data_IF_052182135281
#
_entry.id   IF_052182135281
#
_cell.length_a   1.000
_cell.length_b   1.000
_cell.length_c   1.000
_cell.angle_alpha   90.00
_cell.angle_beta   90.00
_cell.angle_gamma   90.00
#
_symmetry.space_group_name_H-M   'P 1'
#
loop_
_entity.id
_entity.type
_entity.pdbx_description
1 polymer ?
#
# COMPACT_ATOMS: atom_id res chain seq x y z
N UNK A 1 45.26 -43.26 41.26
CA UNK A 1 45.57 -43.04 39.68
C UNK A 1 44.92 -42.00 39.61
N UNK A 2 46.16 -41.57 38.45
CA UNK A 2 46.01 -40.26 37.27
C UNK A 2 46.15 -39.02 37.94
N UNK A 3 47.50 -39.41 37.50
CA UNK A 3 48.38 -37.86 37.25
C UNK A 3 47.85 -36.20 36.67
N UNK A 4 47.89 -35.32 37.35
CA UNK A 4 49.04 -34.28 36.20
C UNK A 4 49.52 -33.10 36.54
N UNK A 5 50.59 -32.38 36.70
CA UNK A 5 50.80 -31.91 37.03
C UNK A 5 50.89 -30.18 36.60
N UNK A 6 50.97 -29.36 37.43
CA UNK A 6 50.94 -27.53 37.37
C UNK A 6 52.13 -27.17 37.81
N UNK A 7 52.28 -26.14 37.22
CA UNK A 7 53.31 -24.99 37.81
C UNK A 7 54.80 -24.91 37.86
N UNK A 8 55.37 -24.76 36.36
CA UNK A 8 56.91 -23.96 36.50
C UNK A 8 57.01 -22.74 36.94
N UNK A 9 58.09 -22.36 37.33
CA UNK A 9 58.40 -21.04 37.80
C UNK A 9 58.09 -19.41 37.55
N UNK A 10 57.46 -18.73 38.01
CA UNK A 10 57.79 -17.11 37.67
C UNK A 10 58.69 -17.06 38.80
N UNK A 11 59.60 -15.66 38.12
CA UNK A 11 60.82 -15.64 39.19
C UNK A 11 61.13 -14.51 38.46
N UNK A 12 61.43 -13.41 39.35
CA UNK A 12 61.98 -12.09 39.27
C UNK A 12 62.09 -10.83 38.00
N UNK A 13 62.77 -9.59 38.19
CA UNK A 13 62.81 -8.56 39.13
C UNK A 13 62.28 -7.41 38.37
N UNK A 14 62.09 -6.10 39.47
CA UNK A 14 62.09 -4.90 38.85
C UNK A 14 63.63 -4.42 38.47
N UNK A 15 63.64 -3.55 37.29
CA UNK A 15 64.22 -2.26 37.24
C UNK A 15 64.07 -1.15 36.58
N UNK A 16 63.75 0.15 37.49
CA UNK A 16 63.57 1.05 36.48
C UNK A 16 64.93 1.89 36.36
N UNK A 17 64.76 2.58 34.74
CA UNK A 17 65.58 4.00 34.73
C UNK A 17 64.97 4.91 34.07
N UNK A 18 65.12 6.54 34.72
CA UNK A 18 64.20 7.85 34.07
C UNK A 18 64.91 7.91 32.44
N UNK A 19 64.28 8.25 31.66
CA UNK A 19 64.58 9.18 30.35
C UNK A 19 63.59 10.04 30.38
N UNK A 20 64.66 11.23 29.73
CA UNK A 20 64.25 12.86 30.21
C UNK A 20 63.21 12.95 29.01
N UNK A 21 62.16 13.66 29.26
CA UNK A 21 61.57 14.71 27.59
C UNK A 21 61.88 15.91 27.33
N UNK A 22 62.61 15.81 26.42
CA UNK A 22 63.26 16.61 25.61
C UNK A 22 61.89 17.72 24.96
N UNK A 23 61.71 18.69 25.08
CA UNK A 23 60.83 19.88 24.67
C UNK A 23 61.32 20.19 23.42
N UNK A 24 60.89 19.84 22.48
CA UNK A 24 61.25 20.38 20.88
C UNK A 24 59.82 21.22 20.51
N UNK A 25 60.27 23.15 20.55
CA UNK A 25 59.37 23.52 19.87
C UNK A 25 59.90 24.04 18.74
N UNK A 26 60.10 23.00 17.72
CA UNK A 26 60.37 23.50 16.26
C UNK A 26 59.31 22.43 15.22
N UNK A 27 57.81 23.29 15.15
CA UNK A 27 56.37 23.61 14.39
C UNK A 27 55.72 24.65 14.56
N UNK A 28 56.53 25.51 14.36
CA UNK A 28 56.22 26.66 13.48
C UNK A 28 56.22 26.85 11.95
N UNK A 29 55.18 27.18 11.44
CA UNK A 29 54.71 27.10 10.37
C UNK A 29 55.14 26.71 9.23
N UNK A 30 54.52 25.64 8.76
CA UNK A 30 54.32 25.32 6.86
C UNK A 30 52.48 25.52 7.13
N UNK A 31 52.40 26.48 5.66
CA UNK A 31 51.18 26.89 5.32
C UNK A 31 49.37 26.70 6.00
N UNK A 32 49.76 28.13 6.60
CA UNK A 32 48.49 28.76 6.15
C UNK A 32 48.52 29.33 4.21
N UNK A 33 48.42 28.54 3.38
CA UNK A 33 48.13 28.47 1.91
C UNK A 33 46.90 29.11 2.07
N UNK A 34 46.58 30.03 2.15
CA UNK A 34 44.66 30.53 1.72
C UNK A 34 45.22 29.97 -0.09
N UNK A 35 44.63 28.64 0.39
CA UNK A 35 43.89 28.28 -1.08
C UNK A 35 42.83 28.79 -1.58
N UNK A 36 42.60 29.49 -2.13
CA UNK A 36 41.58 30.71 -2.43
C UNK A 36 40.68 29.54 -3.14
N UNK A 37 39.84 29.79 -1.90
CA UNK A 37 38.25 28.34 -2.00
C UNK A 37 37.59 28.88 -3.51
N UNK A 38 37.38 27.90 -4.29
CA UNK A 38 37.10 27.76 -5.49
C UNK A 38 35.22 28.56 -5.54
N UNK A 39 35.31 29.95 -5.77
CA UNK A 39 34.12 30.54 -5.88
C UNK A 39 33.37 30.10 -6.46
N UNK A 40 32.73 29.20 -6.23
CA UNK A 40 31.27 29.20 -6.58
C UNK A 40 30.25 29.26 -5.95
N UNK A 41 28.82 29.88 -6.94
CA UNK A 41 28.03 30.37 -6.80
C UNK A 41 26.97 29.69 -6.83
N UNK A 42 26.29 29.11 -5.73
CA UNK A 42 24.83 28.06 -6.25
C UNK A 42 23.74 29.00 -5.24
N UNK A 43 22.49 28.68 -6.19
CA UNK A 43 21.14 29.73 -5.27
C UNK A 43 19.96 28.58 -5.66
N UNK A 44 19.24 28.07 -5.12
CA UNK A 44 18.29 27.49 -4.79
C UNK A 44 16.48 28.28 -4.98
N UNK A 45 16.18 28.31 -6.16
CA UNK A 45 14.67 28.75 -5.53
C UNK A 45 13.60 27.99 -5.57
N UNK A 46 12.79 28.28 -5.28
CA UNK A 46 10.90 27.62 -5.59
C UNK A 46 10.18 28.48 -7.16
N UNK A 47 9.51 27.20 -7.96
CA UNK A 47 9.29 28.23 -8.67
C UNK A 47 8.24 28.97 -8.52
N UNK A 48 8.10 29.93 -9.69
CA UNK A 48 7.15 30.73 -9.29
C UNK A 48 5.57 30.78 -8.96
N UNK A 49 5.18 29.24 -9.62
CA UNK A 49 3.92 28.94 -9.11
C UNK A 49 4.12 28.20 -7.40
N UNK A 50 4.99 28.44 -6.36
CA UNK A 50 5.29 27.86 -4.90
C UNK A 50 5.76 29.82 -4.26
N UNK A 51 5.40 31.12 -4.51
CA UNK A 51 6.40 31.71 -3.82
C UNK A 51 6.12 32.27 -2.79
N UNK A 52 5.30 30.68 -1.95
CA UNK A 52 5.61 30.59 -0.37
C UNK A 52 6.24 30.03 -0.22
N UNK A 53 7.02 29.00 -0.77
CA UNK A 53 7.86 27.94 0.01
C UNK A 53 7.23 26.95 0.71
N UNK A 54 6.13 26.30 0.06
CA UNK A 54 5.46 25.36 0.80
C UNK A 54 6.11 23.97 0.36
N UNK A 55 6.19 23.54 1.16
CA UNK A 55 6.07 21.82 0.81
C UNK A 55 5.64 20.95 1.10
N UNK A 56 4.96 20.43 -0.07
CA UNK A 56 3.47 19.78 0.31
C UNK A 56 4.06 17.82 0.27
N UNK A 57 3.29 17.39 1.42
CA UNK A 57 4.05 16.35 2.15
C UNK A 57 2.99 15.00 1.12
N UNK A 58 3.81 13.88 0.34
CA UNK A 58 3.39 13.27 -0.07
C UNK A 58 3.35 13.51 -1.52
N UNK A 59 3.69 14.95 -1.95
CA UNK A 59 4.14 15.04 -3.08
C UNK A 59 5.48 15.62 -3.73
N UNK A 60 5.48 15.57 -5.07
CA UNK A 60 6.75 15.83 -5.26
C UNK A 60 7.48 17.06 -5.46
N UNK A 61 7.95 17.83 -4.73
CA UNK A 61 8.17 19.38 -4.62
C UNK A 61 9.54 19.43 -5.68
N UNK A 62 9.98 20.61 -6.22
CA UNK A 62 10.47 20.96 -7.38
C UNK A 62 11.33 22.41 -6.45
N UNK A 63 12.16 22.66 -6.79
CA UNK A 63 13.14 23.73 -6.55
C UNK A 63 14.36 23.79 -7.84
N UNK A 64 14.34 24.86 -8.37
CA UNK A 64 15.14 25.36 -9.43
C UNK A 64 16.59 25.74 -8.86
N UNK A 65 17.34 25.24 -9.17
CA UNK A 65 19.32 25.66 -8.97
C UNK A 65 19.79 25.80 -9.68
N UNK A 66 20.50 27.69 -9.56
CA UNK A 66 21.19 28.09 -10.36
C UNK A 66 22.62 28.43 -10.08
N UNK A 67 23.44 27.23 -10.79
CA UNK A 67 24.84 27.33 -10.59
C UNK A 67 25.51 28.12 -11.50
N UNK A 68 26.68 29.00 -11.13
CA UNK A 68 27.47 29.88 -11.65
C UNK A 68 29.27 29.63 -10.95
N UNK A 69 29.84 29.05 -12.40
CA UNK A 69 31.56 28.86 -11.62
C UNK A 69 32.04 30.01 -11.89
N UNK A 70 31.98 30.94 -10.55
CA UNK A 70 33.18 32.17 -10.84
C UNK A 70 35.12 31.74 -10.48
N UNK A 71 35.08 30.04 -10.41
CA UNK A 71 36.51 29.88 -9.79
C UNK A 71 37.67 30.12 -10.55
N UNK A 72 37.46 30.33 -11.75
CA UNK A 72 38.57 30.65 -12.77
C UNK A 72 39.21 28.81 -13.39
N UNK A 73 38.18 28.13 -12.90
CA UNK A 73 38.77 26.51 -12.86
C UNK A 73 37.53 25.64 -13.11
N UNK A 74 38.10 24.60 -14.15
CA UNK A 74 37.22 23.37 -14.28
C UNK A 74 36.79 22.51 -12.97
N UNK A 75 35.00 22.94 -12.60
CA UNK A 75 34.44 22.04 -11.58
C UNK A 75 33.03 21.27 -11.67
N UNK A 76 33.65 20.15 -11.06
CA UNK A 76 32.85 18.72 -11.28
C UNK A 76 31.84 18.73 -10.05
N UNK A 77 30.43 18.89 -10.53
CA UNK A 77 29.18 18.82 -9.51
C UNK A 77 29.05 17.65 -9.18
N UNK A 78 29.29 17.02 -8.17
CA UNK A 78 29.19 15.45 -7.48
C UNK A 78 27.88 15.35 -7.74
N UNK A 79 27.32 15.97 -6.28
CA UNK A 79 25.77 15.23 -5.42
C UNK A 79 25.31 16.91 -4.81
N UNK A 80 23.98 16.78 -4.91
CA UNK A 80 23.03 17.46 -4.46
C UNK A 80 22.50 16.64 -2.73
N UNK A 81 23.04 17.10 -1.75
CA UNK A 81 22.34 16.41 -0.72
C UNK A 81 21.31 17.64 -0.17
N UNK A 82 20.37 17.14 0.71
CA UNK A 82 19.53 17.99 1.90
C UNK A 82 19.19 17.26 2.83
N UNK A 83 18.52 18.34 3.88
CA UNK A 83 17.82 17.34 5.18
C UNK A 83 16.63 18.86 5.71
N UNK A 84 16.02 18.52 6.17
CA UNK A 84 14.94 19.42 7.13
C UNK A 84 15.53 19.30 8.62
N UNK A 85 15.66 20.17 9.50
CA UNK A 85 15.82 20.47 10.53
C UNK A 85 15.49 20.92 10.98
N UNK A 86 15.67 20.82 12.62
CA UNK A 86 14.41 21.34 13.96
C UNK A 86 15.08 22.88 13.83
N UNK A 87 14.40 23.57 15.22
CA UNK A 87 14.37 24.62 15.51
C UNK A 87 15.55 24.55 16.39
N UNK A 88 16.40 23.44 16.63
CA UNK A 88 17.61 23.56 17.16
C UNK A 88 18.90 23.09 16.58
N UNK A 89 18.68 23.20 15.13
CA UNK A 89 19.37 23.18 13.91
C UNK A 89 19.62 21.00 13.78
N UNK A 90 18.95 20.63 14.57
CA UNK A 90 18.67 18.87 14.85
C UNK A 90 18.07 18.31 13.51
N UNK A 91 18.65 17.28 13.27
CA UNK A 91 17.72 16.63 12.00
C UNK A 91 16.59 16.19 12.42
N UNK A 92 15.50 16.54 11.68
CA UNK A 92 14.11 15.82 12.42
C UNK A 92 14.40 14.35 12.55
N UNK A 93 13.43 13.62 13.24
CA UNK A 93 13.23 12.35 13.68
C UNK A 93 11.94 11.96 13.12
N UNK A 94 12.07 10.73 12.12
CA UNK A 94 12.84 10.29 11.87
C UNK A 94 13.99 10.49 10.62
N UNK A 95 15.46 10.20 10.99
CA UNK A 95 16.30 10.78 9.90
C UNK A 95 15.95 10.64 8.20
N UNK A 96 14.68 9.24 8.17
CA UNK A 96 14.35 8.74 6.84
C UNK A 96 13.30 9.56 6.17
N UNK A 97 12.58 10.37 6.88
CA UNK A 97 11.82 11.39 6.56
C UNK A 97 12.53 12.66 6.81
N UNK A 98 13.65 13.07 7.25
CA UNK A 98 14.08 14.23 7.38
C UNK A 98 15.23 14.65 6.12
N UNK A 99 16.04 13.44 5.64
CA UNK A 99 16.71 13.64 4.65
C UNK A 99 16.15 13.65 3.27
N UNK A 100 16.95 14.32 2.53
CA UNK A 100 16.29 14.50 1.14
C UNK A 100 17.00 13.36 0.28
N UNK A 101 16.77 13.01 -0.97
CA UNK A 101 17.07 12.26 -1.84
C UNK A 101 18.38 12.98 -2.46
N UNK A 102 19.66 11.77 -2.11
CA UNK A 102 21.19 12.44 -2.72
C UNK A 102 20.53 12.29 -4.51
N UNK A 103 21.20 13.76 -4.81
CA UNK A 103 21.14 13.34 -6.65
C UNK A 103 22.29 13.29 -7.10
N UNK A 104 23.28 12.62 -7.92
CA UNK A 104 24.86 12.81 -8.73
C UNK A 104 24.31 13.22 -9.89
N UNK A 105 25.06 13.81 -10.43
CA UNK A 105 24.85 14.65 -11.72
C UNK A 105 26.53 14.08 -12.47
N UNK A 106 27.73 14.36 -11.90
CA UNK A 106 28.71 14.03 -12.14
C UNK A 106 28.96 14.61 -13.57
N UNK A 107 28.70 15.82 -13.76
CA UNK A 107 28.59 17.39 -15.00
C UNK A 107 30.23 18.14 -14.58
N UNK A 108 30.95 18.31 -15.73
CA UNK A 108 32.46 19.09 -15.48
C UNK A 108 31.68 20.19 -16.04
N UNK A 109 31.53 21.59 -15.15
CA UNK A 109 31.40 23.01 -15.69
C UNK A 109 32.58 23.42 -15.59
N UNK A 110 32.42 24.33 -16.80
CA UNK A 110 33.67 25.32 -17.14
C UNK A 110 33.46 26.50 -16.53
N UNK A 111 34.58 27.15 -16.27
CA UNK A 111 34.60 28.87 -15.55
C UNK A 111 33.53 29.52 -16.71
N UNK A 112 32.97 30.50 -15.88
CA UNK A 112 31.89 31.28 -16.38
C UNK A 112 30.39 30.97 -16.88
N UNK A 113 30.40 29.64 -16.69
CA UNK A 113 29.51 28.70 -17.23
C UNK A 113 28.19 28.78 -16.23
N UNK A 114 26.72 29.10 -16.82
CA UNK A 114 25.62 29.40 -15.86
C UNK A 114 25.15 28.01 -16.26
N UNK A 115 24.49 27.23 -15.06
CA UNK A 115 23.83 26.10 -15.21
C UNK A 115 23.01 26.62 -14.41
N UNK A 116 21.76 25.69 -14.61
CA UNK A 116 20.15 25.59 -14.27
C UNK A 116 19.86 24.70 -14.05
N UNK A 117 19.52 23.72 -12.99
CA UNK A 117 19.60 22.15 -12.72
C UNK A 117 17.97 21.91 -11.78
N UNK A 118 17.09 21.51 -12.53
CA UNK A 118 15.55 20.92 -11.14
C UNK A 118 15.98 19.78 -10.00
N UNK A 119 16.05 20.32 -9.21
CA UNK A 119 15.75 19.37 -8.03
C UNK A 119 14.11 19.01 -7.36
N UNK A 120 14.50 17.55 -7.41
CA UNK A 120 12.90 17.67 -6.87
C UNK A 120 13.13 16.60 -5.50
N UNK A 121 12.07 16.79 -4.75
CA UNK A 121 12.25 16.15 -3.37
C UNK A 121 10.90 15.74 -2.99
N UNK A 122 10.58 14.60 -2.14
CA UNK A 122 9.57 14.65 -0.87
C UNK A 122 9.59 15.02 0.08
N UNK A 123 8.50 14.90 0.66
CA UNK A 123 8.30 15.12 2.13
C UNK A 123 7.68 14.53 2.67
N UNK A 124 7.58 14.07 4.12
CA UNK A 124 6.85 13.00 5.22
C UNK A 124 6.75 13.47 6.45
N UNK A 125 6.55 14.97 6.45
CA UNK A 125 7.46 15.68 7.80
C UNK A 125 5.61 16.11 8.42
N UNK A 126 5.61 16.36 10.00
CA UNK A 126 4.39 16.74 10.42
C UNK A 126 4.05 18.35 9.96
N UNK A 127 3.21 18.96 9.75
CA UNK A 127 2.62 20.10 9.06
C UNK A 127 3.30 21.07 10.18
N UNK A 128 3.94 22.21 9.81
CA UNK A 128 4.32 23.57 10.61
C UNK A 128 5.44 23.77 9.95
N UNK A 129 6.20 24.69 10.16
CA UNK A 129 7.51 25.62 9.83
C UNK A 129 8.86 24.45 10.45
N UNK A 130 9.68 24.09 9.17
CA UNK A 130 10.87 23.33 9.51
C UNK A 130 11.90 24.25 8.54
N UNK A 131 13.40 23.84 9.20
CA UNK A 131 14.19 24.24 8.32
C UNK A 131 14.86 23.51 7.52
N UNK A 132 14.64 23.94 5.33
CA UNK A 132 15.10 23.11 4.98
C UNK A 132 16.89 23.57 4.66
N UNK A 133 17.41 22.73 4.76
CA UNK A 133 19.09 23.05 4.11
C UNK A 133 19.24 22.47 3.04
N UNK A 134 20.05 22.91 1.73
CA UNK A 134 20.25 21.67 0.58
C UNK A 134 21.88 22.41 0.79
N UNK A 135 22.56 21.16 0.31
CA UNK A 135 24.20 21.33 -0.11
C UNK A 135 24.51 21.22 -1.22
N UNK A 136 25.32 21.11 -1.63
CA UNK A 136 26.10 21.24 -3.03
C UNK A 136 27.70 20.31 -2.73
N UNK A 137 27.88 19.75 -2.86
CA UNK A 137 29.09 19.35 -3.24
C UNK A 137 29.65 18.82 -4.78
N UNK A 138 31.11 19.23 -4.88
CA UNK A 138 31.76 19.44 -6.02
C UNK A 138 33.05 19.31 -5.68
N UNK A 139 33.86 18.79 -6.65
CA UNK A 139 35.11 18.34 -7.32
C UNK A 139 35.79 19.68 -7.50
N UNK A 140 37.03 20.13 -7.24
CA UNK A 140 37.70 21.08 -7.86
C UNK A 140 39.68 20.38 -7.68
N UNK A 141 39.95 20.28 -8.64
CA UNK A 141 41.80 19.82 -8.37
C UNK A 141 41.69 18.28 -7.69
N UNK A 142 40.79 18.06 -7.54
CA UNK A 142 40.54 16.57 -7.18
C UNK A 142 40.29 16.98 -5.48
N UNK A 143 39.97 17.77 -4.80
CA UNK A 143 39.49 18.48 -3.46
C UNK A 143 38.08 18.21 -3.61
N UNK A 144 37.47 17.81 -2.87
CA UNK A 144 36.01 18.02 -2.93
C UNK A 144 35.47 18.99 -1.81
N UNK A 145 34.79 20.21 -2.13
CA UNK A 145 34.00 21.24 -1.16
C UNK A 145 32.46 21.40 -1.54
N UNK A 146 31.93 21.36 -0.10
CA UNK A 146 30.20 21.63 0.02
C UNK A 146 30.41 22.84 0.03
N UNK A 147 29.21 23.39 -0.22
CA UNK A 147 28.53 24.71 -0.29
C UNK A 147 27.05 24.45 0.12
N UNK A 148 26.70 25.46 0.50
CA UNK A 148 24.88 26.03 1.16
C UNK A 148 24.90 26.45 -0.21
N UNK A 149 23.58 25.73 -0.85
CA UNK A 149 22.61 26.27 -2.17
C UNK A 149 21.33 27.17 -1.55
N UNK A 150 20.54 26.35 -0.61
CA UNK A 150 19.42 26.55 0.46
C UNK A 150 19.40 26.52 1.85
N UNK A 151 19.74 27.40 2.52
CA UNK A 151 19.23 27.56 3.89
C UNK A 151 18.21 28.46 4.32
N UNK A 152 16.83 28.55 4.57
CA UNK A 152 16.34 29.11 5.19
C UNK A 152 14.60 28.24 5.83
N UNK A 153 13.72 28.74 6.01
CA UNK A 153 12.39 28.46 6.98
C UNK A 153 11.64 28.16 5.63
N UNK A 154 11.05 27.10 5.78
CA UNK A 154 10.21 26.61 4.65
C UNK A 154 8.39 25.96 5.86
N UNK A 155 7.42 26.36 5.43
CA UNK A 155 6.34 25.61 5.85
C UNK A 155 5.44 24.08 5.07
N UNK A 156 5.78 23.32 5.96
CA UNK A 156 5.02 21.95 5.44
C UNK A 156 3.35 22.02 5.60
N UNK A 157 2.80 21.55 4.46
CA UNK A 157 1.46 21.17 4.07
C UNK A 157 1.14 20.64 4.04
N UNK A 158 -0.30 19.74 4.23
CA UNK A 158 -0.88 18.66 3.79
C UNK A 158 -1.48 18.62 2.04
N UNK A 159 -1.31 17.72 1.52
CA UNK A 159 -1.67 17.96 -0.23
C UNK A 159 -3.46 17.75 0.25
N UNK A 160 -3.93 18.95 -0.51
CA UNK A 160 -5.43 19.32 -1.00
C UNK A 160 -6.36 18.06 -0.82
N UNK A 161 -7.13 17.48 -0.25
CA UNK A 161 -7.84 16.26 0.03
C UNK A 161 -9.07 16.69 -1.65
N UNK A 162 -8.79 16.08 -2.61
CA UNK A 162 -9.40 15.98 -3.66
C UNK A 162 -11.11 15.16 -3.40
N UNK A 163 -12.20 15.97 -3.72
CA UNK A 163 -13.38 15.20 -2.99
C UNK A 163 -13.55 14.21 -4.25
N UNK A 164 -12.94 14.51 -5.54
CA UNK A 164 -13.65 13.52 -6.59
C UNK A 164 -12.36 12.78 -7.21
N UNK A 165 -11.62 12.34 -6.17
CA UNK A 165 -10.60 10.87 -6.54
C UNK A 165 -12.02 9.56 -7.13
N UNK A 166 -11.73 9.67 -8.26
CA UNK A 166 -12.22 8.37 -8.51
C UNK A 166 -11.90 7.26 -8.14
N UNK A 167 -10.69 6.92 -7.60
CA UNK A 167 -10.06 5.66 -6.96
C UNK A 167 -10.76 5.50 -5.74
N UNK A 168 -11.14 6.75 -4.63
CA UNK A 168 -11.49 6.82 -3.44
C UNK A 168 -12.59 5.93 -3.75
N UNK A 169 -13.97 7.03 -4.74
CA UNK A 169 -15.00 7.22 -5.14
C UNK A 169 -15.41 5.51 -4.99
N UNK A 170 -14.71 4.97 -6.04
CA UNK A 170 -14.99 3.26 -6.73
C UNK A 170 -15.06 2.59 -5.59
N UNK A 171 -14.23 2.64 -4.67
CA UNK A 171 -13.76 2.29 -3.50
C UNK A 171 -15.43 2.07 -2.31
N UNK A 172 -15.68 3.25 -1.55
CA UNK A 172 -16.56 3.91 -1.61
C UNK A 172 -18.13 2.24 -1.87
N UNK A 173 -18.41 2.94 -3.38
CA UNK A 173 -19.29 2.45 -4.04
C UNK A 173 -19.31 1.05 -3.64
N UNK A 174 -18.25 0.08 -3.91
CA UNK A 174 -18.40 -1.04 -3.63
C UNK A 174 -18.15 -1.76 -2.60
N UNK A 175 -17.82 -0.55 -1.28
CA UNK A 175 -17.81 -1.51 -0.24
C UNK A 175 -19.41 -1.05 0.28
N UNK A 176 -20.10 -0.15 -0.13
CA UNK A 176 -21.16 0.63 0.05
C UNK A 176 -22.11 -0.46 -0.83
N UNK A 177 -22.11 -1.43 -1.28
CA UNK A 177 -22.45 -2.24 -2.31
C UNK A 177 -22.67 -3.66 -1.62
N UNK A 178 -21.38 -3.79 -0.90
CA UNK A 178 -21.17 -5.26 -0.27
C UNK A 178 -21.80 -5.23 0.83
N UNK A 179 -22.24 -4.06 1.33
CA UNK A 179 -22.65 -3.80 2.66
C UNK A 179 -24.37 -3.54 2.73
N UNK A 180 -24.72 -3.03 1.52
CA UNK A 180 -25.94 -2.83 0.86
C UNK A 180 -26.70 -3.99 0.88
N UNK A 181 -26.04 -5.07 -0.36
CA UNK A 181 -26.79 -6.19 -1.12
C UNK A 181 -26.47 -7.44 0.58
N UNK A 182 -25.67 -7.65 1.36
CA UNK A 182 -25.58 -8.00 2.61
C UNK A 182 -26.26 -7.71 3.60
N UNK A 183 -26.62 -6.83 3.42
CA UNK A 183 -27.63 -5.90 4.72
C UNK A 183 -29.06 -6.40 4.01
N UNK A 184 -28.89 -5.97 2.72
CA UNK A 184 -30.56 -6.52 2.17
C UNK A 184 -30.64 -7.95 2.05
N UNK A 185 -29.99 -9.20 1.58
CA UNK A 185 -29.96 -10.39 1.98
C UNK A 185 -30.13 -10.52 3.74
N UNK A 186 -29.64 -9.92 4.62
CA UNK A 186 -29.67 -10.25 5.43
C UNK A 186 -31.47 -10.08 6.34
N UNK A 187 -31.88 -9.13 5.50
CA UNK A 187 -33.23 -8.41 5.53
C UNK A 187 -34.18 -8.99 5.24
N UNK A 188 -34.22 -9.61 3.75
CA UNK A 188 -34.55 -11.09 3.28
C UNK A 188 -34.98 -12.24 3.91
N UNK A 189 -33.62 -12.95 4.77
CA UNK A 189 -33.91 -14.07 5.38
C UNK A 189 -34.48 -13.90 6.85
N UNK A 190 -33.71 -12.65 7.73
CA UNK A 190 -34.46 -12.93 9.11
C UNK A 190 -35.37 -11.68 9.01
N UNK A 191 -35.87 -10.99 8.17
CA UNK A 191 -37.12 -10.26 8.32
C UNK A 191 -38.31 -10.72 7.80
N UNK A 192 -39.35 -11.20 8.72
CA UNK A 192 -40.74 -12.15 7.67
C UNK A 192 -41.18 -11.37 6.96
N UNK A 193 -40.88 -11.68 5.58
CA UNK A 193 -41.62 -11.36 4.81
C UNK A 193 -43.31 -10.95 4.44
N UNK A 194 -44.18 -9.90 4.42
CA UNK A 194 -45.66 -9.73 4.76
C UNK A 194 -46.08 -10.89 3.27
N UNK A 195 -46.93 -11.75 3.21
CA UNK A 195 -47.58 -12.34 2.21
C UNK A 195 -48.44 -11.62 1.69
N UNK A 196 -47.58 -11.66 0.22
CA UNK A 196 -48.51 -11.23 -0.65
C UNK A 196 -49.57 -12.12 -1.01
N UNK A 197 -50.94 -11.81 -0.27
CA UNK A 197 -52.20 -12.56 -0.93
C UNK A 197 -52.30 -13.16 -2.27
N UNK A 198 -52.23 -13.96 -2.89
CA UNK A 198 -51.94 -14.03 -4.22
C UNK A 198 -53.70 -13.92 -4.60
N UNK A 199 -53.74 -12.99 -5.14
CA UNK A 199 -55.25 -12.83 -5.57
C UNK A 199 -55.45 -14.18 -6.89
N UNK A 200 -56.37 -14.74 -6.14
CA UNK A 200 -56.96 -16.25 -6.61
C UNK A 200 -56.84 -16.19 -7.90
N UNK A 201 -56.17 -16.55 -8.73
CA UNK A 201 -56.72 -17.07 -10.17
C UNK A 201 -58.47 -17.38 -9.87
N UNK A 202 -58.74 -16.13 -10.82
CA UNK A 202 -60.39 -16.03 -10.99
C UNK A 202 -60.53 -17.60 -11.28
N UNK A 203 -61.15 -19.15 -10.66
CA UNK A 203 -62.05 -19.86 -11.46
C UNK A 203 -62.49 -19.76 -12.34
N UNK A 204 -61.59 -19.77 -13.64
CA UNK A 204 -62.95 -19.53 -14.97
C UNK A 204 -63.55 -20.46 -15.20
N UNK A 205 -65.19 -20.12 -15.44
CA UNK A 205 -66.31 -20.98 -15.19
C UNK A 205 -66.11 -22.13 -15.78
N UNK A 206 -66.49 -23.04 -15.06
CA UNK A 206 -66.97 -24.81 -15.63
C UNK A 206 -67.92 -24.43 -16.41
N UNK A 207 -67.83 -24.53 -17.68
CA UNK A 207 -68.83 -24.94 -18.57
C UNK A 207 -69.59 -26.20 -17.80
N UNK A 208 -71.03 -26.25 -18.02
CA UNK A 208 -71.70 -27.17 -17.51
C UNK A 208 -71.54 -28.73 -18.55
N UNK A 209 -71.98 -29.88 -18.04
CA UNK A 209 -71.33 -30.67 -18.82
C UNK A 209 -72.66 -30.75 -20.02
N UNK A 210 -72.43 -30.88 -21.34
CA UNK A 210 -73.24 -30.97 -22.68
C UNK A 210 -73.42 -32.29 -22.66
N UNK A 211 -74.85 -32.36 -22.14
CA UNK A 211 -75.07 -34.43 -22.93
C UNK A 211 -74.84 -34.56 -24.18
N UNK A 212 -73.40 -35.13 -24.66
CA UNK A 212 -73.48 -35.61 -25.89
C UNK A 212 -74.00 -37.05 -26.28
N UNK A 213 -75.27 -36.65 -26.95
CA UNK A 213 -76.02 -37.71 -28.09
C UNK A 213 -74.65 -38.33 -29.02
N UNK A 214 -74.77 -39.89 -28.63
CA UNK A 214 -73.46 -40.33 -29.21
C UNK A 214 -74.57 -40.88 -30.62
N UNK A 215 -74.62 -39.95 -31.85
CA UNK A 215 -74.88 -40.23 -33.50
C UNK A 215 -73.74 -40.78 -34.43
N UNK A 216 -73.10 -41.90 -34.14
CA UNK A 216 -72.77 -41.86 -35.76
C UNK A 216 -71.96 -41.65 -36.38
N UNK A 217 -70.72 -41.46 -37.07
CA UNK A 217 -69.67 -41.70 -38.29
C UNK A 217 -68.98 -40.82 -37.97
N UNK A 218 -67.55 -41.55 -37.48
CA UNK A 218 -66.57 -40.85 -37.63
C UNK A 218 -65.55 -41.68 -36.64
N UNK A 219 -64.68 -42.53 -36.97
CA UNK A 219 -63.93 -43.57 -36.54
C UNK A 219 -62.74 -42.96 -35.48
N UNK A 220 -63.27 -43.90 -34.52
CA UNK A 220 -61.92 -43.47 -33.25
C UNK A 220 -60.82 -44.50 -33.74
N UNK A 221 -59.60 -43.47 -34.45
CA UNK A 221 -58.88 -43.99 -34.74
C UNK A 221 -57.91 -44.28 -33.19
N UNK A 222 -57.45 -45.56 -33.29
CA UNK A 222 -56.82 -46.28 -31.55
C UNK A 222 -55.33 -46.19 -31.98
N UNK A 223 -55.18 -45.98 -33.28
CA UNK A 223 -53.28 -46.08 -33.47
C UNK A 223 -52.42 -45.26 -33.40
N UNK A 224 -52.86 -44.37 -32.41
CA UNK A 224 -52.32 -43.31 -31.48
C UNK A 224 -51.52 -43.68 -30.08
N UNK A 225 -52.77 -44.86 -29.84
CA UNK A 225 -52.40 -45.32 -28.45
C UNK A 225 -51.28 -46.54 -28.47
N UNK A 226 -50.30 -46.62 -27.76
CA UNK A 226 -48.96 -46.99 -28.07
C UNK A 226 -49.64 -48.30 -27.33
N UNK A 227 -49.40 -49.96 -27.73
CA UNK A 227 -50.12 -50.97 -27.84
C UNK A 227 -49.75 -51.21 -25.94
N UNK A 228 -48.98 -51.23 -25.13
CA UNK A 228 -48.33 -51.19 -24.12
C UNK A 228 -49.29 -50.30 -22.95
N UNK A 229 -50.05 -49.57 -23.43
CA UNK A 229 -51.27 -48.86 -22.37
C UNK A 229 -52.61 -49.35 -22.33
N UNK A 230 -53.10 -49.98 -23.42
CA UNK A 230 -54.30 -50.92 -23.44
C UNK A 230 -54.44 -51.54 -22.45
N UNK A 231 -54.87 -51.51 -21.50
CA UNK A 231 -55.15 -52.58 -20.21
C UNK A 231 -56.36 -53.09 -20.56
N UNK A 232 -56.13 -54.13 -20.99
CA UNK A 232 -57.20 -55.07 -21.12
C UNK A 232 -58.11 -54.79 -19.69
N UNK A 233 -58.75 -54.27 -20.02
CA UNK A 233 -59.75 -54.46 -18.35
C UNK A 233 -60.86 -55.56 -18.68
N UNK A 234 -60.68 -56.44 -18.06
CA UNK A 234 -61.65 -57.21 -17.23
C UNK A 234 -61.99 -57.07 -16.45
N UNK A 235 -63.90 -56.88 -16.93
CA UNK A 235 -64.79 -56.45 -16.08
C UNK A 235 -65.22 -57.51 -14.71
N UNK A 236 -65.32 -56.87 -13.46
CA UNK A 236 -65.88 -57.76 -12.54
C UNK A 236 -65.89 -57.24 -10.81
N UNK A 237 -66.54 -56.50 -10.26
CA UNK A 237 -66.96 -56.36 -9.23
C UNK A 237 -66.31 -56.45 -7.74
N UNK A 238 -66.89 -55.49 -7.01
CA UNK A 238 -67.30 -55.08 -5.44
C UNK A 238 -66.02 -55.69 -4.49
N UNK A 239 -65.74 -55.00 -2.98
CA UNK A 239 -66.52 -53.77 -2.56
C UNK A 239 -65.91 -53.85 -1.18
N UNK A 240 -65.44 -52.87 -0.38
CA UNK A 240 -65.96 -53.28 1.09
C UNK A 240 -64.47 -53.60 2.05
N UNK A 241 -64.12 -52.55 2.91
CA UNK A 241 -63.55 -52.51 4.17
C UNK A 241 -62.33 -51.65 4.70
N UNK A 242 -62.73 -51.29 5.61
CA UNK A 242 -61.74 -50.17 6.41
C UNK A 242 -60.53 -51.02 7.14
N UNK A 243 -59.59 -50.34 7.45
CA UNK A 243 -58.92 -50.50 8.48
C UNK A 243 -57.99 -49.94 8.95
N UNK A 244 -57.72 -49.05 10.56
CA UNK A 244 -57.17 -48.55 10.80
C UNK A 244 -55.88 -48.67 11.65
N UNK A 245 -55.05 -47.44 11.76
CA UNK A 245 -54.34 -47.70 13.26
C UNK A 245 -52.91 -47.95 12.74
N UNK A 246 -51.32 -47.24 12.68
CA UNK A 246 -51.41 -46.18 14.07
C UNK A 246 -49.82 -45.82 13.99
N UNK A 247 -49.90 -44.46 14.97
CA UNK A 247 -48.49 -44.21 16.15
C UNK A 247 -47.58 -43.46 15.22
N UNK A 248 -47.06 -42.40 14.99
CA UNK A 248 -46.51 -41.29 15.97
C UNK A 248 -44.69 -42.03 16.10
N UNK A 249 -44.11 -40.52 16.40
CA UNK A 249 -42.95 -40.07 16.86
C UNK A 249 -42.18 -39.25 15.70
N UNK A 250 -41.74 -38.46 15.57
CA UNK A 250 -41.14 -37.39 16.61
C UNK A 250 -39.69 -37.57 16.04
N UNK A 251 -38.60 -37.08 15.34
CA UNK A 251 -38.22 -35.65 15.89
C UNK A 251 -36.52 -35.90 15.70
N UNK A 252 -35.67 -34.79 15.67
CA UNK A 252 -34.84 -34.51 15.88
C UNK A 252 -33.57 -35.24 15.58
N UNK A 253 -32.45 -35.26 14.72
CA UNK A 253 -31.13 -35.06 14.18
C UNK A 253 -30.24 -34.07 14.11
N UNK A 254 -30.02 -33.42 14.85
CA UNK A 254 -28.72 -32.49 14.68
C UNK A 254 -27.52 -33.30 14.54
N UNK A 255 -26.35 -32.64 14.04
CA UNK A 255 -25.66 -33.11 13.21
C UNK A 255 -24.29 -33.38 13.87
N UNK A 256 -23.52 -33.91 13.12
CA UNK A 256 -21.53 -33.75 13.77
C UNK A 256 -21.08 -34.62 12.32
N UNK A 257 -20.18 -33.61 11.93
CA UNK A 257 -18.60 -34.26 11.89
C UNK A 257 -18.05 -34.97 10.85
N UNK A 258 -17.49 -34.88 10.09
CA UNK A 258 -15.93 -35.72 9.67
C UNK A 258 -15.66 -36.78 8.50
N UNK A 259 -15.51 -35.78 7.31
CA UNK A 259 -14.60 -36.91 6.21
C UNK A 259 -13.14 -36.15 5.41
N UNK A 260 -12.13 -36.91 6.05
CA UNK A 260 -10.85 -37.07 6.09
C UNK A 260 -10.31 -36.68 4.99
N UNK A 261 -9.49 -36.37 5.32
CA UNK A 261 -8.23 -35.73 3.75
C UNK A 261 -8.12 -37.12 3.45
N UNK A 262 -7.77 -37.59 1.56
CA UNK A 262 -6.74 -38.38 1.29
C UNK A 262 -5.23 -37.50 0.70
N UNK A 263 -4.51 -38.33 1.37
CA UNK A 263 -3.31 -38.27 1.08
C UNK A 263 -2.46 -39.10 -0.42
N UNK A 264 -2.03 -37.95 -0.97
CA UNK A 264 -1.01 -38.98 -2.48
C UNK A 264 0.12 -39.27 -2.54
N UNK A 265 0.59 -40.02 -2.62
CA UNK A 265 1.87 -40.67 -2.96
C UNK A 265 2.34 -40.48 -3.97
#
# INVERSE_FOLDING_TARGET
MRYTSILGAAAFLATAAHAVDIVSPVLDKVNEVFSSEPELLAVAEFPESNPFGHVVNGEQNRMDLRIENSSGKNVTLLTIAGGFYGPQDNLIKPASSARLRNLTYGLNLVDGIKLSLPYQFHSELKTGEVKLKIELEHLTEGIRYRIPVYDSVVTVVEPEISAFDIKMLSTYIMVLSLLGAGGYFAYLTFVPQPKQKRRGAASAPVSEPVAVTATGAGGYQEEWIPEHHLKKTKAGKKAGALSSGDELSGGETSGAEGKRRKARK
#
